data_IF_337114027109
#
_entry.id   IF_337114027109
#
_cell.length_a   1.000
_cell.length_b   1.000
_cell.length_c   1.000
_cell.angle_alpha   90.00
_cell.angle_beta   90.00
_cell.angle_gamma   90.00
#
_symmetry.space_group_name_H-M   'P 1'
#
loop_
_entity.id
_entity.type
_entity.pdbx_description
1 polymer ?
#
# COMPACT_ATOMS: atom_id res chain seq x y z
N UNK A 1 -1.75 28.33 -25.80
CA UNK A 1 -2.84 28.85 -25.16
C UNK A 1 -2.98 29.35 -23.59
N UNK A 2 -2.80 30.38 -23.05
CA UNK A 2 -2.79 30.86 -21.50
C UNK A 2 -3.79 30.71 -20.89
N UNK A 3 -4.08 30.78 -19.33
CA UNK A 3 -5.47 31.36 -18.78
C UNK A 3 -5.24 32.84 -18.89
N UNK A 4 -6.40 32.69 -18.41
CA UNK A 4 -6.39 34.87 -18.51
C UNK A 4 -6.14 35.33 -17.35
N UNK A 5 -5.48 36.64 -17.17
CA UNK A 5 -4.78 36.35 -15.65
C UNK A 5 -5.43 37.76 -15.48
N UNK A 6 -7.08 37.54 -15.19
CA UNK A 6 -7.79 38.62 -14.59
C UNK A 6 -9.20 37.68 -13.69
N UNK A 7 -8.98 36.01 -13.57
CA UNK A 7 -9.79 35.65 -13.71
C UNK A 7 -9.16 34.03 -12.54
N UNK A 8 -10.22 33.86 -11.23
CA UNK A 8 -10.14 32.94 -10.72
C UNK A 8 -10.66 31.78 -11.18
N UNK A 9 -9.92 30.37 -11.06
CA UNK A 9 -10.34 29.30 -11.82
C UNK A 9 -10.48 28.09 -10.83
N UNK A 10 -11.37 27.09 -11.10
CA UNK A 10 -11.69 25.98 -9.95
C UNK A 10 -10.72 24.93 -10.42
N UNK A 11 -10.27 23.74 -9.50
CA UNK A 11 -9.51 22.70 -10.55
C UNK A 11 -10.19 21.87 -9.07
N UNK A 12 -10.56 20.35 -9.88
CA UNK A 12 -10.95 19.48 -9.24
C UNK A 12 -10.79 18.17 -9.76
N UNK A 13 -10.36 17.64 -9.06
CA UNK A 13 -9.57 16.01 -9.64
C UNK A 13 -10.71 15.37 -9.94
N UNK A 14 -10.76 14.39 -11.17
CA UNK A 14 -11.89 14.31 -11.35
C UNK A 14 -11.38 12.95 -11.90
N UNK A 15 -10.45 12.28 -11.40
CA UNK A 15 -9.74 11.27 -11.27
C UNK A 15 -8.56 10.65 -10.82
N UNK A 16 -9.02 9.86 -9.69
CA UNK A 16 -7.33 9.38 -8.69
C UNK A 16 -6.97 8.83 -9.67
N UNK A 17 -4.88 8.83 -9.52
CA UNK A 17 -3.81 7.66 -9.75
C UNK A 17 -4.55 6.19 -8.86
N UNK A 18 -4.56 4.85 -9.47
CA UNK A 18 -4.42 3.45 -9.19
C UNK A 18 -4.22 3.83 -7.98
N UNK A 19 -4.73 2.91 -7.26
CA UNK A 19 -4.34 2.98 -5.53
C UNK A 19 -4.54 4.05 -4.61
N UNK A 20 -4.76 5.32 -5.36
CA UNK A 20 -5.36 6.24 -4.19
C UNK A 20 -6.70 6.83 -3.96
N UNK A 21 -6.98 7.89 -3.28
CA UNK A 21 -7.97 8.25 -2.75
C UNK A 21 -8.37 9.38 -3.92
N UNK A 22 -9.53 9.85 -4.29
CA UNK A 22 -9.64 10.70 -5.08
C UNK A 22 -10.54 12.22 -4.10
N UNK A 23 -9.00 13.15 -4.60
CA UNK A 23 -9.58 14.56 -3.48
C UNK A 23 -10.70 15.22 -4.23
N UNK A 24 -11.95 15.33 -3.99
CA UNK A 24 -13.62 15.91 -4.46
C UNK A 24 -12.81 17.48 -3.85
N UNK A 25 -12.31 17.69 -3.26
CA UNK A 25 -12.41 19.90 -3.14
C UNK A 25 -12.46 20.07 -4.36
N UNK A 26 -12.67 21.11 -4.26
CA UNK A 26 -12.57 22.65 -5.36
C UNK A 26 -11.52 23.43 -4.98
N UNK A 27 -10.14 23.17 -5.62
CA UNK A 27 -9.09 24.14 -5.29
C UNK A 27 -9.21 25.37 -6.46
N UNK A 28 -9.06 26.57 -5.51
CA UNK A 28 -8.77 28.03 -6.13
C UNK A 28 -7.87 28.40 -6.47
N UNK A 29 -7.07 28.52 -7.87
CA UNK A 29 -6.55 29.63 -7.73
C UNK A 29 -6.57 30.77 -8.64
N UNK A 30 -6.32 32.01 -7.82
CA UNK A 30 -6.30 33.60 -7.85
C UNK A 30 -5.50 33.85 -9.33
N UNK A 31 -5.65 33.81 -10.08
CA UNK A 31 -4.22 34.34 -11.64
C UNK A 31 -4.87 36.16 -11.66
N UNK A 32 -5.46 37.18 -10.58
CA UNK A 32 -5.86 38.26 -10.72
C UNK A 32 -4.76 39.06 -10.62
N UNK A 33 -4.29 39.75 -11.65
CA UNK A 33 -2.95 40.69 -11.43
C UNK A 33 -1.84 40.04 -11.71
N UNK A 34 -1.71 38.54 -12.09
CA UNK A 34 -0.63 37.76 -12.12
C UNK A 34 0.05 37.28 -13.42
N UNK A 35 -0.50 38.69 -14.67
CA UNK A 35 0.05 38.45 -15.81
C UNK A 35 1.57 38.08 -16.28
N UNK A 36 1.76 37.07 -17.16
CA UNK A 36 3.11 36.62 -17.52
C UNK A 36 3.88 35.63 -16.46
N UNK A 37 3.13 35.23 -15.57
CA UNK A 37 3.86 34.33 -14.43
C UNK A 37 3.48 32.96 -15.06
N UNK A 38 4.12 31.78 -14.56
CA UNK A 38 3.87 30.62 -14.36
C UNK A 38 3.23 30.51 -12.91
N UNK A 39 2.16 29.70 -13.01
CA UNK A 39 1.97 28.98 -11.16
C UNK A 39 2.07 27.82 -10.91
N UNK A 40 2.09 27.74 -10.03
CA UNK A 40 2.04 26.21 -9.35
C UNK A 40 1.19 25.20 -8.35
N UNK A 41 0.22 24.42 -8.91
CA UNK A 41 -0.47 24.06 -8.25
C UNK A 41 0.02 22.97 -7.70
N UNK A 42 0.01 22.38 -6.56
CA UNK A 42 0.50 21.18 -5.59
C UNK A 42 -0.47 20.43 -5.43
N UNK A 43 -1.00 19.20 -5.90
CA UNK A 43 -1.91 18.37 -4.84
C UNK A 43 -1.34 17.40 -4.54
N UNK A 44 -1.67 17.06 -3.31
CA UNK A 44 -1.35 15.09 -3.01
C UNK A 44 -2.79 14.48 -2.81
N UNK A 45 -2.12 12.93 -3.31
CA UNK A 45 -3.35 12.21 -2.72
C UNK A 45 -2.76 11.39 -1.60
N UNK A 46 -3.90 11.09 -1.35
CA UNK A 46 -3.87 9.74 0.15
C UNK A 46 -3.99 8.12 -0.70
N UNK A 47 -2.79 7.56 -0.41
CA UNK A 47 -2.79 6.26 -0.54
C UNK A 47 -3.88 5.37 -0.04
N UNK A 48 -4.84 4.81 -0.53
CA UNK A 48 -5.55 3.90 -0.30
C UNK A 48 -5.23 2.27 0.81
N UNK A 49 -5.62 2.25 1.78
CA UNK A 49 -5.20 1.19 2.46
C UNK A 49 -5.21 -0.19 2.02
N UNK A 50 -4.62 -1.58 2.15
CA UNK A 50 -4.67 -2.76 1.12
C UNK A 50 -4.08 -3.48 2.50
N UNK A 51 -4.70 -4.78 2.59
CA UNK A 51 -3.51 -5.76 3.10
C UNK A 51 -2.86 -6.48 2.55
N UNK A 52 -2.05 -7.66 3.62
CA UNK A 52 -1.61 -9.11 3.24
C UNK A 52 -2.01 -9.60 3.95
N UNK A 53 -2.46 -11.11 3.33
CA UNK A 53 -2.76 -12.06 3.99
C UNK A 53 -1.86 -13.15 3.95
N UNK A 54 -1.16 -13.80 4.86
CA UNK A 54 -0.13 -15.18 4.42
C UNK A 54 -1.20 -16.49 5.06
N UNK A 55 -0.49 -17.39 4.43
CA UNK A 55 -1.69 -18.47 4.48
C UNK A 55 -0.48 -19.51 4.35
N UNK A 56 0.22 -20.25 5.86
CA UNK A 56 1.18 -20.71 5.93
C UNK A 56 0.63 -22.36 5.62
N UNK A 57 1.06 -23.19 4.55
CA UNK A 57 0.35 -24.54 4.50
C UNK A 57 1.40 -25.25 3.93
N UNK A 58 1.58 -26.91 4.29
CA UNK A 58 2.11 -27.88 3.88
C UNK A 58 2.06 -27.43 1.78
N UNK A 59 2.93 -27.75 2.04
CA UNK A 59 3.84 -27.78 0.08
C UNK A 59 3.49 -28.91 -0.39
N UNK A 60 2.63 -30.44 0.13
CA UNK A 60 2.30 -31.18 -0.40
C UNK A 60 0.82 -31.39 -0.60
N UNK A 61 0.29 -31.75 1.13
CA UNK A 61 -1.03 -31.91 1.08
C UNK A 61 -2.04 -30.60 1.08
N UNK A 62 -1.27 -29.42 1.41
CA UNK A 62 -2.00 -28.06 1.10
C UNK A 62 -2.99 -27.72 3.15
N UNK A 63 -2.53 -29.17 3.94
CA UNK A 63 -2.80 -28.67 5.35
C UNK A 63 -2.45 -27.59 5.80
N UNK A 64 -2.86 -26.64 6.07
CA UNK A 64 -3.14 -25.38 6.93
C UNK A 64 -1.85 -25.60 8.30
N UNK A 65 -0.84 -24.85 8.79
CA UNK A 65 0.18 -25.03 9.42
C UNK A 65 -0.10 -23.54 10.81
N UNK A 66 -0.53 -24.12 11.69
CA UNK A 66 -0.37 -22.88 12.76
C UNK A 66 1.00 -22.85 13.33
N UNK A 67 1.35 -21.37 14.27
CA UNK A 67 2.83 -21.02 14.98
C UNK A 67 3.57 -21.43 13.76
N UNK A 68 3.68 -21.43 12.75
CA UNK A 68 4.68 -20.18 12.06
C UNK A 68 5.24 -18.91 12.30
N UNK A 69 6.32 -18.08 12.29
CA UNK A 69 6.16 -16.81 13.03
C UNK A 69 6.97 -15.97 11.71
N UNK A 70 6.64 -14.91 11.10
CA UNK A 70 7.17 -13.91 10.18
C UNK A 70 7.34 -12.89 10.66
N UNK A 71 8.73 -12.24 10.32
CA UNK A 71 9.03 -10.74 10.72
C UNK A 71 8.68 -10.15 9.01
N UNK A 72 7.77 -8.96 9.37
CA UNK A 72 7.61 -8.22 8.43
C UNK A 72 8.37 -6.87 8.42
N UNK A 73 8.48 -6.38 7.29
CA UNK A 73 9.31 -5.05 7.44
C UNK A 73 8.69 -3.80 6.12
N UNK A 74 8.14 -2.89 6.57
CA UNK A 74 8.08 -1.88 5.37
C UNK A 74 8.81 -1.35 5.06
N UNK A 75 9.30 -1.37 3.57
CA UNK A 75 10.63 -0.78 3.89
C UNK A 75 10.60 1.06 3.37
N UNK A 76 9.48 1.51 3.22
CA UNK A 76 9.75 2.71 2.97
C UNK A 76 10.35 3.46 4.33
N UNK A 77 9.56 3.12 5.47
CA UNK A 77 10.00 3.78 7.05
C UNK A 77 10.52 2.65 7.84
N UNK A 78 11.17 1.86 7.62
CA UNK A 78 12.06 0.73 8.10
C UNK A 78 11.17 -0.02 9.36
N UNK A 79 9.52 0.33 9.14
CA UNK A 79 8.81 -0.42 10.46
C UNK A 79 8.88 -1.66 10.44
N UNK A 80 9.43 -2.89 11.77
CA UNK A 80 9.25 -3.90 11.53
C UNK A 80 8.05 -4.31 12.40
N UNK A 81 7.32 -5.77 12.50
CA UNK A 81 6.91 -5.90 13.40
C UNK A 81 7.15 -8.35 12.82
N UNK A 82 6.56 -8.76 14.35
CA UNK A 82 6.20 -9.54 13.81
C UNK A 82 4.71 -10.46 14.17
N UNK A 83 4.42 -11.45 13.18
CA UNK A 83 3.16 -12.16 13.45
C UNK A 83 3.26 -13.37 13.57
N UNK A 84 2.37 -14.30 13.77
CA UNK A 84 2.31 -15.71 13.87
C UNK A 84 1.29 -16.01 13.18
N UNK A 85 1.26 -17.11 12.61
CA UNK A 85 -0.05 -17.87 11.76
C UNK A 85 -0.69 -18.34 12.77
N UNK A 86 -2.38 -18.11 12.86
CA UNK A 86 -3.37 -18.79 14.00
C UNK A 86 -3.27 -20.18 13.40
N UNK A 87 -4.10 -20.56 14.22
CA UNK A 87 -4.97 -21.91 14.04
C UNK A 87 -5.70 -22.23 12.69
N UNK A 88 -5.88 -21.88 11.96
CA UNK A 88 -5.90 -21.87 10.34
C UNK A 88 -4.45 -21.48 9.82
N UNK A 89 -3.82 -21.43 9.85
CA UNK A 89 -2.26 -21.17 9.40
C UNK A 89 -2.47 -19.93 8.66
N UNK A 90 -3.00 -18.91 9.15
CA UNK A 90 -3.66 -17.34 8.42
C UNK A 90 -2.79 -16.52 9.62
N UNK A 91 -2.22 -15.42 8.73
CA UNK A 91 -1.87 -14.12 9.20
C UNK A 91 -3.01 -13.26 8.41
N UNK A 92 -3.53 -11.93 8.68
CA UNK A 92 -4.03 -11.02 8.47
C UNK A 92 -3.11 -9.73 8.75
N UNK A 93 -2.89 -8.50 8.04
CA UNK A 93 -2.27 -7.28 8.13
C UNK A 93 -2.91 -6.31 7.24
N UNK A 94 -3.74 -5.47 8.12
CA UNK A 94 -4.63 -4.62 7.24
C UNK A 94 -4.12 -3.38 7.39
N UNK A 95 -4.56 -2.70 6.85
CA UNK A 95 -4.01 -1.23 7.25
C UNK A 95 -3.01 -0.60 6.33
N UNK A 96 -2.26 -1.40 5.62
CA UNK A 96 -1.46 -1.41 5.09
C UNK A 96 -1.44 -0.10 3.84
N UNK A 97 -0.24 0.56 3.56
CA UNK A 97 -0.18 1.58 2.55
C UNK A 97 -0.14 0.97 1.20
N UNK A 98 -1.77 1.17 0.39
CA UNK A 98 -1.25 0.85 -1.17
C UNK A 98 -0.25 1.16 -2.10
N UNK A 99 0.50 2.17 -1.62
CA UNK A 99 1.50 2.47 -2.14
C UNK A 99 3.06 2.54 -2.16
N UNK A 100 3.02 0.83 -1.19
CA UNK A 100 4.57 0.83 -0.84
C UNK A 100 4.42 -0.59 -0.93
N UNK A 101 6.03 -1.06 -0.89
CA UNK A 101 6.79 -2.08 -0.78
C UNK A 101 7.05 -3.00 0.31
N UNK A 102 6.74 -4.21 0.81
CA UNK A 102 6.83 -4.91 2.23
C UNK A 102 7.57 -5.84 2.05
N UNK A 103 8.25 -6.71 2.84
CA UNK A 103 9.00 -7.89 3.01
C UNK A 103 8.82 -8.63 4.00
N UNK A 104 8.43 -9.92 3.81
CA UNK A 104 8.16 -10.99 4.53
C UNK A 104 8.70 -12.22 4.26
N UNK A 105 9.41 -12.60 5.70
CA UNK A 105 10.36 -13.71 5.67
C UNK A 105 9.69 -14.41 7.54
N UNK A 106 9.86 -15.41 7.15
CA UNK A 106 9.51 -16.71 7.87
C UNK A 106 10.65 -16.44 8.91
N UNK A 107 10.65 -16.45 10.16
CA UNK A 107 11.87 -16.45 11.42
C UNK A 107 11.42 -17.77 12.54
N UNK A 108 10.23 -18.68 12.36
CA UNK A 108 10.11 -19.65 12.83
C UNK A 108 9.43 -20.65 12.12
N UNK A 109 10.08 -21.93 11.91
CA UNK A 109 8.76 -22.70 10.89
C UNK A 109 7.56 -23.42 11.63
N UNK A 110 6.90 -23.71 11.60
CA UNK A 110 6.08 -24.77 12.21
C UNK A 110 6.86 -26.40 12.67
N UNK A 111 6.53 -26.81 13.94
CA UNK A 111 7.11 -27.95 14.07
C UNK A 111 7.02 -29.26 13.60
N UNK A 112 8.50 -29.73 12.85
CA UNK A 112 8.54 -30.74 11.85
C UNK A 112 8.64 -29.93 10.37
N UNK A 113 8.60 -28.63 10.48
CA UNK A 113 8.97 -28.09 9.35
C UNK A 113 10.39 -27.67 8.98
N UNK A 114 11.10 -27.35 7.64
CA UNK A 114 12.04 -26.72 7.13
C UNK A 114 11.41 -25.03 7.20
N UNK A 115 12.32 -24.25 7.79
CA UNK A 115 11.97 -22.98 7.57
C UNK A 115 12.93 -22.36 5.78
N UNK A 116 11.35 -21.30 5.42
CA UNK A 116 11.92 -20.94 4.45
C UNK A 116 12.31 -19.39 4.61
N UNK A 117 13.65 -19.50 3.86
CA UNK A 117 14.80 -18.54 4.19
C UNK A 117 14.35 -17.33 3.03
N UNK A 118 13.29 -17.28 2.44
CA UNK A 118 13.22 -16.03 1.50
C UNK A 118 12.91 -15.70 1.81
N UNK A 119 13.05 -14.15 1.57
CA UNK A 119 12.54 -12.97 1.47
C UNK A 119 11.58 -12.73 0.60
N UNK A 120 10.07 -12.78 0.89
CA UNK A 120 8.37 -12.72 0.00
C UNK A 120 8.65 -10.60 -0.12
N UNK A 121 8.97 -10.36 -1.19
CA UNK A 121 8.28 -8.84 -1.56
C UNK A 121 7.03 -8.83 -2.01
N UNK A 122 6.05 -7.76 -1.31
CA UNK A 122 5.02 -7.55 -1.40
C UNK A 122 4.83 -5.94 -2.24
N UNK A 123 4.79 -6.31 -3.40
CA UNK A 123 4.52 -4.93 -3.58
C UNK A 123 2.63 -4.17 -4.03
N UNK A 124 2.08 -3.71 -3.13
CA UNK A 124 1.33 -3.16 -3.39
C UNK A 124 0.90 -1.75 -3.81
N UNK A 125 1.87 -0.96 -5.05
CA UNK A 125 1.79 -0.05 -5.66
C UNK A 125 0.72 -0.32 -6.32
N UNK A 126 -0.12 0.61 -6.69
CA UNK A 126 -1.39 0.65 -6.87
C UNK A 126 -2.28 -0.39 -7.00
N UNK A 127 -2.51 -1.33 -5.91
CA UNK A 127 -3.12 -2.20 -5.34
C UNK A 127 -3.97 -1.69 -4.24
N UNK A 128 -4.36 -0.51 -3.93
CA UNK A 128 -4.46 0.07 -2.95
C UNK A 128 -6.73 -0.65 -2.75
N UNK A 129 -7.18 -0.90 -1.91
CA UNK A 129 -8.31 -1.29 -1.49
C UNK A 129 -8.12 -2.71 -1.73
N UNK A 130 -7.14 -3.55 -1.81
CA UNK A 130 -6.98 -4.87 -2.14
C UNK A 130 -6.53 -5.60 -0.75
N UNK A 131 -6.88 -6.84 -0.83
CA UNK A 131 -6.00 -7.71 -0.45
C UNK A 131 -5.02 -8.55 -1.15
N UNK A 132 -3.36 -8.60 -1.04
CA UNK A 132 -2.24 -9.90 -1.25
C UNK A 132 -2.57 -10.72 -0.76
N UNK A 133 -2.67 -11.98 -1.14
CA UNK A 133 -2.71 -13.21 -0.55
C UNK A 133 -1.17 -13.65 -0.89
N UNK A 134 -0.54 -13.88 -0.22
CA UNK A 134 1.33 -14.99 0.11
C UNK A 134 0.29 -16.42 0.33
N UNK A 135 1.34 -17.60 -0.26
CA UNK A 135 1.21 -18.64 0.18
C UNK A 135 2.07 -19.63 0.66
#
# INVERSE_FOLDING_TARGET
PGLAGDRIYEITEIKAPNGYIIDRRVHKVDLRGQGGKTYTLVLNNQAQKSAIKIIKQDGYTKQRLAGAQFKFRDTTNNYTATFTADRNGEVLIPGLAGDRIYEITEIKAPNGYIIDRRVHKVDLRGQGGKTYTLV
#
